data_IF_546293698183
#
_entry.id   IF_546293698183
#
_cell.length_a   1.000
_cell.length_b   1.000
_cell.length_c   1.000
_cell.angle_alpha   90.00
_cell.angle_beta   90.00
_cell.angle_gamma   90.00
#
_symmetry.space_group_name_H-M   'P 1'
#
loop_
_entity.id
_entity.type
_entity.pdbx_description
1 polymer ?
#
# COMPACT_ATOMS: atom_id res chain seq x y z
N UNK A 1 3.43 12.15 -5.83
CA UNK A 1 3.43 12.16 -4.72
C UNK A 1 3.31 13.06 -3.72
N UNK A 2 4.08 14.04 -3.50
CA UNK A 2 3.88 14.99 -1.92
C UNK A 2 3.13 16.26 -2.07
N UNK A 3 2.60 16.57 -3.17
CA UNK A 3 2.19 17.70 -3.66
C UNK A 3 0.42 17.51 -3.81
N UNK A 4 0.02 16.25 -3.74
CA UNK A 4 -1.07 15.98 -3.92
C UNK A 4 -2.29 16.06 -2.65
N UNK A 5 -3.32 16.79 -2.90
CA UNK A 5 -4.16 17.28 -1.82
C UNK A 5 -4.87 15.93 -1.29
N UNK A 6 -5.11 15.21 -2.33
CA UNK A 6 -5.89 13.35 -1.79
C UNK A 6 -5.21 12.69 -1.62
N UNK A 7 -3.52 13.11 -1.60
CA UNK A 7 -2.71 11.91 -0.82
C UNK A 7 -2.61 12.14 0.43
N UNK A 8 -2.85 13.84 0.96
CA UNK A 8 -2.75 14.16 2.50
C UNK A 8 -3.89 14.14 3.10
N UNK A 9 -4.99 14.25 2.50
CA UNK A 9 -6.25 13.93 3.25
C UNK A 9 -6.57 12.51 3.38
N UNK A 10 -6.36 11.50 2.50
CA UNK A 10 -6.62 9.92 2.95
C UNK A 10 -5.27 10.03 3.76
N UNK A 11 -3.92 10.05 3.78
CA UNK A 11 -3.22 9.94 4.79
C UNK A 11 -3.57 10.36 6.39
N UNK A 12 -4.12 11.87 6.28
CA UNK A 12 -5.17 12.15 7.44
C UNK A 12 -5.56 10.94 8.40
N UNK A 13 -6.82 10.47 7.33
CA UNK A 13 -7.96 9.72 7.41
C UNK A 13 -6.81 8.06 8.13
N UNK A 14 -5.78 7.83 7.45
CA UNK A 14 -5.58 6.95 8.19
C UNK A 14 -4.89 6.84 9.45
N UNK A 15 -4.28 8.32 10.08
CA UNK A 15 -3.54 8.89 10.49
C UNK A 15 -5.14 8.81 11.95
N UNK A 16 -6.12 9.16 11.57
CA UNK A 16 -7.21 9.19 11.84
C UNK A 16 -7.60 8.32 12.70
N UNK A 17 -8.09 7.13 11.51
CA UNK A 17 -8.45 5.97 12.31
C UNK A 17 -7.62 4.94 13.03
N UNK A 18 -6.59 5.43 12.72
CA UNK A 18 -5.39 4.47 13.52
C UNK A 18 -5.35 4.82 15.43
N UNK A 19 -6.30 6.15 15.66
CA UNK A 19 -6.11 6.42 16.73
C UNK A 19 -7.52 6.01 17.52
N UNK A 20 -8.76 5.96 16.54
CA UNK A 20 -9.86 5.79 16.92
C UNK A 20 -10.64 4.32 16.91
N UNK A 21 -10.41 3.41 16.14
CA UNK A 21 -10.51 2.57 16.16
C UNK A 21 -10.94 1.81 14.57
N UNK A 22 -11.29 0.53 14.87
CA UNK A 22 -11.34 -0.41 13.44
C UNK A 22 -11.51 -0.05 12.03
N UNK A 23 -11.49 1.26 11.57
CA UNK A 23 -11.22 1.92 10.28
C UNK A 23 -10.01 1.57 9.43
N UNK A 24 -9.07 1.83 10.03
CA UNK A 24 -7.89 1.35 9.66
C UNK A 24 -7.38 1.20 8.48
N UNK A 25 -7.51 -0.32 8.49
CA UNK A 25 -6.89 -1.57 7.54
C UNK A 25 -7.64 -0.68 5.77
N UNK A 26 -9.44 -0.49 6.27
CA UNK A 26 -9.72 -0.20 4.49
C UNK A 26 -9.55 1.82 4.48
N UNK A 27 -9.06 2.89 5.54
CA UNK A 27 -8.34 3.58 5.00
C UNK A 27 -6.53 3.63 4.40
N UNK A 28 -6.16 2.59 5.17
CA UNK A 28 -5.08 2.03 4.35
C UNK A 28 -5.03 1.57 3.24
N UNK A 29 -6.16 0.75 2.48
CA UNK A 29 -6.11 0.41 1.11
C UNK A 29 -6.60 1.32 0.37
N UNK A 30 -7.42 2.71 0.69
CA UNK A 30 -7.96 3.08 0.31
C UNK A 30 -6.67 4.14 -0.31
N UNK A 31 -6.20 4.63 0.71
CA UNK A 31 -4.48 5.10 0.21
C UNK A 31 -3.81 4.51 -0.55
N UNK A 32 -3.46 3.43 -0.40
CA UNK A 32 -2.67 2.40 -1.06
C UNK A 32 -3.19 2.39 -2.82
N UNK A 33 -4.30 2.19 -2.98
CA UNK A 33 -5.11 2.50 -4.12
C UNK A 33 -4.97 3.91 -5.01
N UNK A 34 -5.51 4.77 -4.26
CA UNK A 34 -4.82 6.65 -4.54
C UNK A 34 -3.80 6.36 -5.13
N UNK A 35 -2.87 5.87 -4.37
CA UNK A 35 -0.93 6.18 -4.73
C UNK A 35 -0.99 5.04 -6.00
N UNK A 36 -1.59 3.64 -6.45
CA UNK A 36 -1.39 2.83 -7.15
C UNK A 36 -1.97 3.50 -8.92
N UNK A 37 -3.21 3.62 -8.22
CA UNK A 37 -4.19 4.79 -9.63
C UNK A 37 -3.61 5.82 -10.02
N UNK A 38 -3.09 6.52 -9.04
CA UNK A 38 -3.17 8.52 -9.68
C UNK A 38 -1.59 8.43 -9.52
N UNK A 39 -0.48 7.93 -9.07
CA UNK A 39 1.12 8.01 -8.95
C UNK A 39 1.82 6.87 -9.50
N UNK A 40 0.97 5.91 -10.38
CA UNK A 40 1.84 4.76 -10.85
C UNK A 40 3.27 4.91 -11.03
N UNK A 41 4.08 5.90 -11.27
CA UNK A 41 5.12 5.97 -10.77
C UNK A 41 6.20 6.43 -9.80
N UNK A 42 5.33 6.65 -8.72
CA UNK A 42 5.68 6.52 -7.18
C UNK A 42 5.59 5.39 -6.55
N UNK A 43 5.39 3.75 -7.52
CA UNK A 43 4.83 2.66 -7.10
C UNK A 43 5.94 2.06 -6.70
N UNK A 44 6.72 1.74 -5.77
CA UNK A 44 8.38 1.34 -5.44
C UNK A 44 8.39 -0.41 -5.89
N UNK A 45 9.71 -0.56 -6.24
CA UNK A 45 9.97 -2.30 -6.69
C UNK A 45 9.56 -2.88 -5.67
N UNK A 46 9.17 -4.63 -6.03
CA UNK A 46 9.02 -5.27 -5.31
C UNK A 46 10.12 -5.69 -4.16
N UNK A 47 9.86 -5.54 -2.75
CA UNK A 47 10.61 -5.77 -1.72
C UNK A 47 11.59 -6.93 -1.91
N UNK A 48 12.42 -6.94 -1.19
CA UNK A 48 13.75 -8.23 -1.51
C UNK A 48 13.39 -8.73 -0.12
N UNK A 49 14.50 -9.92 0.70
CA UNK A 49 14.39 -10.21 1.66
C UNK A 49 13.57 -9.55 2.63
N UNK A 50 12.79 -10.76 3.76
CA UNK A 50 12.36 -10.32 4.53
C UNK A 50 10.64 -9.61 3.63
N UNK A 51 10.27 -9.82 3.25
CA UNK A 51 8.58 -9.87 2.90
C UNK A 51 7.95 -10.75 2.69
N UNK A 52 6.97 -11.28 3.15
CA UNK A 52 6.08 -12.16 3.00
C UNK A 52 5.16 -12.40 2.25
N UNK A 53 4.59 -11.28 1.73
CA UNK A 53 3.78 -11.24 1.11
C UNK A 53 4.27 -11.27 -0.51
N UNK A 54 5.03 -10.02 -0.90
CA UNK A 54 5.73 -10.29 -2.52
C UNK A 54 6.09 -11.67 -2.98
N UNK A 55 6.78 -12.60 -2.14
CA UNK A 55 7.14 -13.35 -2.89
C UNK A 55 5.46 -14.57 -3.27
N UNK A 56 4.33 -14.16 -2.50
CA UNK A 56 2.93 -14.81 -3.46
C UNK A 56 2.45 -14.40 -4.42
N UNK A 57 2.66 -12.65 -4.53
CA UNK A 57 2.34 -11.80 -6.13
C UNK A 57 3.30 -12.52 -7.21
N UNK A 58 4.72 -12.74 -6.81
CA UNK A 58 5.56 -13.17 -7.95
C UNK A 58 5.51 -14.65 -8.15
N UNK A 59 4.97 -15.10 -7.65
CA UNK A 59 4.49 -16.52 -8.18
C UNK A 59 3.05 -16.88 -8.54
N UNK A 60 2.25 -15.54 -8.50
CA UNK A 60 0.95 -15.83 -9.00
C UNK A 60 0.68 -16.70 -10.66
N UNK A 61 -0.45 -17.44 -10.97
CA UNK A 61 -0.26 -18.29 -11.88
C UNK A 61 -0.69 -17.30 -13.21
N UNK A 62 -1.90 -15.89 -12.85
CA UNK A 62 -2.20 -14.53 -13.68
C UNK A 62 -1.76 -13.24 -12.93
N UNK A 63 -0.21 -13.20 -13.29
CA UNK A 63 0.22 -12.09 -13.02
C UNK A 63 -0.42 -10.61 -13.57
N UNK A 64 -1.24 -10.59 -14.40
CA UNK A 64 -2.22 -9.22 -14.67
C UNK A 64 -2.98 -9.13 -13.23
N UNK A 65 -3.59 -10.14 -13.63
CA UNK A 65 -4.85 -9.94 -12.21
C UNK A 65 -4.16 -9.69 -10.72
N UNK A 66 -2.89 -10.04 -10.43
CA UNK A 66 -2.22 -9.67 -8.76
C UNK A 66 -1.41 -8.12 -9.57
N UNK A 67 -1.57 -7.84 -10.36
CA UNK A 67 -0.44 -6.83 -10.51
C UNK A 67 -0.82 -5.10 -9.73
N UNK A 68 -2.14 -5.07 -9.55
CA UNK A 68 -2.11 -4.03 -9.03
C UNK A 68 -2.83 -4.06 -7.26
N UNK A 69 -2.94 -5.49 -6.97
CA UNK A 69 -3.08 -5.94 -5.49
C UNK A 69 -1.40 -6.02 -4.96
N UNK A 70 -0.67 -6.24 -5.86
CA UNK A 70 0.85 -6.38 -5.90
C UNK A 70 1.35 -4.71 -5.52
N UNK A 71 1.26 -4.07 -6.55
CA UNK A 71 1.68 -2.56 -6.41
C UNK A 71 0.79 -1.75 -4.96
N UNK A 72 -0.63 -2.03 -4.32
CA UNK A 72 -1.38 -1.50 -3.04
C UNK A 72 -0.66 -2.02 -2.14
N UNK A 73 -0.06 -3.37 -2.00
CA UNK A 73 0.74 -3.84 -1.45
C UNK A 73 2.06 -3.27 -0.85
N UNK A 74 3.21 -2.46 -1.62
CA UNK A 74 4.35 -2.22 -2.39
C UNK A 74 4.23 -0.49 -1.57
N UNK A 75 2.93 -0.14 -2.26
CA UNK A 75 2.95 1.54 -1.51
C UNK A 75 2.70 1.34 0.09
N UNK A 76 2.32 0.78 0.95
CA UNK A 76 1.93 0.56 1.94
C UNK A 76 3.30 1.02 2.74
N UNK A 77 4.63 0.76 2.54
CA UNK A 77 5.39 0.79 3.39
C UNK A 77 5.75 2.64 3.28
N UNK A 78 5.20 3.05 2.64
CA UNK A 78 5.52 5.29 3.05
C UNK A 78 4.66 5.25 4.12
N UNK A 79 3.34 4.40 4.15
CA UNK A 79 2.65 5.55 5.71
C UNK A 79 2.60 3.94 6.67
N UNK A 80 3.23 2.74 6.53
CA UNK A 80 3.37 1.90 7.44
C UNK A 80 4.93 1.55 7.72
N UNK A 81 5.34 1.13 9.33
CA UNK A 81 6.32 0.81 9.60
C UNK A 81 6.80 -0.66 8.73
N UNK A 82 7.61 -0.57 8.41
CA UNK A 82 8.49 -1.12 7.26
C UNK A 82 7.86 -3.00 7.44
N UNK A 83 7.78 -3.54 8.62
CA UNK A 83 7.54 -4.60 9.62
C UNK A 83 5.78 -5.01 9.09
N UNK A 84 5.41 -3.96 9.10
CA UNK A 84 3.87 -4.15 9.45
C UNK A 84 3.53 -4.04 7.66
N UNK A 85 3.76 -3.81 7.05
CA UNK A 85 3.76 -3.49 5.54
C UNK A 85 4.04 -4.70 5.00
N UNK A 86 5.38 -5.22 5.46
CA UNK A 86 5.82 -6.44 4.63
C UNK A 86 4.92 -7.78 5.26
N UNK A 87 4.47 -7.83 5.76
CA UNK A 87 3.91 -8.83 6.80
C UNK A 87 2.10 -9.28 6.44
N UNK A 88 2.27 -7.75 5.89
CA UNK A 88 0.30 -8.60 5.16
C UNK A 88 0.31 -7.33 4.45
#
# INVERSE_FOLDING_TARGET
>A
MWGCTSCLLLYAGVLREARVGDGAVRAQLALAAHLVDDHPDDVPPPHGEGCRVCPGYASAAEPTEVARLWAEHRVREYFLPEKAARRW
#
